data_IF_611313614796
#
_entry.id   IF_611313614796
#
_cell.length_a   1.000
_cell.length_b   1.000
_cell.length_c   1.000
_cell.angle_alpha   90.00
_cell.angle_beta   90.00
_cell.angle_gamma   90.00
#
_symmetry.space_group_name_H-M   'P 1'
#
loop_
_entity.id
_entity.type
_entity.pdbx_description
1 polymer ?
#
# COMPACT_ATOMS: atom_id res chain seq x y z
N UNK A 1 -5.58 5.75 16.13
CA UNK A 1 -6.76 6.01 15.69
C UNK A 1 -6.26 7.16 13.92
N UNK A 2 -6.85 7.06 13.72
CA UNK A 2 -6.42 7.94 12.54
C UNK A 2 -6.84 9.71 12.64
N UNK A 3 -6.29 10.36 12.76
CA UNK A 3 -6.12 11.43 12.89
C UNK A 3 -6.91 12.79 11.81
N UNK A 4 -6.96 12.27 10.53
CA UNK A 4 -7.25 12.93 9.47
C UNK A 4 -7.09 11.99 8.14
N UNK A 5 -8.40 12.13 7.43
CA UNK A 5 -8.13 11.80 5.90
C UNK A 5 -8.19 12.73 4.93
N UNK A 6 -7.71 12.95 3.82
CA UNK A 6 -7.16 13.75 2.81
C UNK A 6 -7.50 13.29 1.45
N UNK A 7 -8.93 13.40 1.18
CA UNK A 7 -9.82 13.25 -0.21
C UNK A 7 -8.94 13.77 -1.18
N UNK A 8 -8.70 12.78 -2.28
CA UNK A 8 -7.90 13.46 -3.69
C UNK A 8 -8.95 13.53 -4.77
N UNK A 9 -8.34 13.24 -5.72
CA UNK A 9 -9.40 13.84 -6.80
C UNK A 9 -9.66 12.55 -7.63
N UNK A 10 -10.91 12.36 -7.66
CA UNK A 10 -11.67 10.57 -7.94
C UNK A 10 -11.41 10.45 -9.79
N UNK A 11 -10.05 10.58 -10.58
CA UNK A 11 -9.83 10.36 -11.75
C UNK A 11 -9.24 9.17 -12.53
N UNK A 12 -9.23 7.89 -11.32
CA UNK A 12 -8.36 6.72 -11.17
C UNK A 12 -7.17 6.78 -10.84
N UNK A 13 -6.36 7.95 -10.40
CA UNK A 13 -5.22 7.93 -10.27
C UNK A 13 -5.14 8.37 -8.49
N UNK A 14 -6.62 8.16 -7.21
CA UNK A 14 -6.40 8.17 -6.30
C UNK A 14 -5.84 7.20 -5.45
N UNK A 15 -5.02 6.62 -5.70
CA UNK A 15 -3.70 5.60 -4.84
C UNK A 15 -2.65 6.66 -5.12
N UNK A 16 -2.18 6.82 -6.66
CA UNK A 16 -0.88 7.47 -6.86
C UNK A 16 -0.76 9.27 -6.28
N UNK A 17 -2.17 9.53 -6.14
CA UNK A 17 -2.47 10.63 -5.57
C UNK A 17 -2.42 10.62 -4.10
N UNK A 18 -3.38 10.13 -3.78
CA UNK A 18 -2.64 9.71 -2.26
C UNK A 18 -1.59 9.27 -1.48
N UNK A 19 -0.70 8.89 -2.20
CA UNK A 19 0.94 8.26 -2.03
C UNK A 19 1.49 9.75 -1.88
N UNK A 20 1.46 10.42 -3.09
CA UNK A 20 2.05 11.89 -2.99
C UNK A 20 1.54 13.02 -2.19
N UNK A 21 0.50 12.60 -1.71
CA UNK A 21 -0.32 13.37 -0.97
C UNK A 21 0.09 13.31 0.65
N UNK A 22 0.48 12.03 1.11
CA UNK A 22 0.89 11.34 2.46
C UNK A 22 2.22 11.63 2.69
N UNK A 23 3.27 11.71 1.56
CA UNK A 23 4.57 12.06 1.17
C UNK A 23 4.64 13.84 1.20
N UNK A 24 3.74 14.53 2.02
CA UNK A 24 3.94 15.84 1.55
C UNK A 24 3.74 16.76 0.26
N UNK A 25 3.84 15.89 -0.68
CA UNK A 25 3.35 16.58 -2.23
C UNK A 25 2.08 16.75 -2.43
N UNK A 26 2.24 18.17 -3.19
CA UNK A 26 0.85 18.27 -4.16
C UNK A 26 0.15 17.00 -4.77
N UNK A 27 -1.01 16.69 -4.82
CA UNK A 27 -1.63 15.33 -5.58
C UNK A 27 -1.24 14.93 -7.11
N UNK A 28 -1.23 16.54 -7.31
CA UNK A 28 -0.70 16.28 -8.96
C UNK A 28 0.12 15.87 -9.77
N UNK A 29 1.26 15.76 -8.56
CA UNK A 29 2.65 14.62 -9.08
C UNK A 29 2.61 13.48 -8.60
N UNK A 30 1.70 12.79 -9.02
CA UNK A 30 0.78 11.53 -8.78
C UNK A 30 1.80 10.24 -9.94
N UNK A 31 2.01 11.48 -11.22
CA UNK A 31 3.01 10.72 -12.48
C UNK A 31 4.28 10.29 -11.80
N UNK A 32 4.87 11.43 -11.30
CA UNK A 32 6.47 11.24 -10.71
C UNK A 32 6.40 9.71 -9.33
N UNK A 33 5.00 9.25 -8.97
CA UNK A 33 5.03 7.80 -8.17
C UNK A 33 5.11 6.69 -9.19
N UNK A 34 4.27 7.15 -10.04
CA UNK A 34 3.99 5.90 -11.14
C UNK A 34 5.75 5.36 -11.61
N UNK A 35 5.92 6.66 -12.32
CA UNK A 35 7.47 6.74 -13.17
C UNK A 35 8.53 5.82 -12.27
N UNK A 36 8.41 6.87 -10.99
CA UNK A 36 9.51 5.57 -9.66
C UNK A 36 9.10 4.67 -9.84
N UNK A 37 7.79 3.68 -9.65
CA UNK A 37 7.19 2.39 -9.56
C UNK A 37 7.71 1.67 -10.71
N UNK A 38 7.86 2.30 -11.98
CA UNK A 38 8.37 1.87 -13.54
C UNK A 38 9.28 1.51 -13.22
N UNK A 39 10.41 2.49 -12.49
CA UNK A 39 11.85 2.39 -12.80
C UNK A 39 12.35 0.83 -11.45
N UNK A 40 11.88 0.96 -10.59
CA UNK A 40 11.96 -0.03 -9.56
C UNK A 40 11.61 -1.14 -10.22
N UNK A 41 10.55 -1.66 -10.51
CA UNK A 41 9.97 -2.88 -11.49
C UNK A 41 10.87 -3.44 -12.42
N UNK A 42 11.11 -2.49 -13.01
CA UNK A 42 12.52 -2.68 -14.36
C UNK A 42 14.19 -2.73 -13.52
N UNK A 43 14.28 -1.88 -12.68
CA UNK A 43 15.31 -2.43 -11.89
C UNK A 43 15.57 -3.73 -11.28
N UNK A 44 14.80 -3.93 -10.43
CA UNK A 44 14.65 -4.74 -9.46
C UNK A 44 14.34 -6.37 -10.12
N UNK A 45 15.30 -7.66 -9.89
CA UNK A 45 15.41 -8.68 -10.65
C UNK A 45 13.88 -9.42 -10.30
N UNK A 46 13.94 -9.15 -8.68
CA UNK A 46 12.45 -9.60 -7.82
C UNK A 46 11.48 -9.56 -8.66
N UNK A 47 11.06 -8.29 -9.39
CA UNK A 47 9.75 -8.08 -9.60
C UNK A 47 9.68 -8.83 -10.91
N UNK A 48 10.39 -9.69 -11.60
CA UNK A 48 10.55 -10.26 -13.11
C UNK A 48 10.68 -11.98 -12.52
N UNK A 49 10.34 -11.97 -11.09
CA UNK A 49 10.55 -13.54 -10.75
C UNK A 49 9.09 -14.24 -10.98
N UNK A 50 8.90 -15.20 -12.15
CA UNK A 50 7.32 -15.84 -11.85
C UNK A 50 6.77 -15.97 -10.96
N UNK A 51 7.67 -17.01 -9.66
CA UNK A 51 6.97 -17.30 -8.38
C UNK A 51 6.59 -15.99 -7.29
N UNK A 52 7.31 -14.94 -7.99
CA UNK A 52 6.91 -12.79 -7.08
C UNK A 52 5.82 -12.87 -7.73
N UNK A 53 5.58 -12.67 -9.52
CA UNK A 53 4.47 -12.39 -9.95
C UNK A 53 3.25 -13.39 -9.54
N UNK A 54 3.32 -14.39 -9.30
CA UNK A 54 2.37 -15.55 -8.90
C UNK A 54 1.40 -15.15 -7.61
N UNK A 55 2.69 -15.31 -6.70
CA UNK A 55 2.17 -15.08 -5.21
C UNK A 55 1.67 -13.38 -5.23
N UNK A 56 2.08 -12.20 -5.62
CA UNK A 56 1.75 -11.00 -5.73
C UNK A 56 1.11 -10.22 -6.42
N UNK A 57 0.60 -10.82 -7.50
CA UNK A 57 0.22 -10.36 -8.83
C UNK A 57 -0.46 -11.06 -9.68
N UNK A 58 -1.43 -12.11 -9.21
CA UNK A 58 -2.54 -12.82 -9.47
C UNK A 58 -1.93 -13.38 -11.03
N UNK A 59 -0.52 -14.10 -11.48
CA UNK A 59 -0.23 -14.49 -12.51
C UNK A 59 0.22 -13.36 -13.48
N UNK A 60 -0.33 -12.31 -13.28
CA UNK A 60 -0.34 -11.59 -14.29
C UNK A 60 1.14 -11.05 -15.45
N UNK A 61 1.22 -11.15 -16.25
CA UNK A 61 2.52 -11.24 -16.77
C UNK A 61 3.56 -9.66 -16.73
N UNK A 62 4.96 -9.54 -16.30
CA UNK A 62 5.87 -8.60 -16.05
C UNK A 62 5.29 -7.37 -16.78
N UNK A 63 5.23 -7.74 -18.55
CA UNK A 63 4.78 -6.51 -19.41
C UNK A 63 3.36 -6.00 -19.26
N UNK A 64 2.85 -6.61 -18.77
CA UNK A 64 1.16 -6.14 -18.19
C UNK A 64 1.40 -5.46 -17.29
N UNK A 65 2.24 -5.86 -16.24
CA UNK A 65 2.36 -5.06 -14.63
C UNK A 65 3.05 -3.87 -15.03
N UNK A 66 4.09 -4.12 -15.60
CA UNK A 66 4.90 -2.76 -16.12
C UNK A 66 3.86 -1.35 -17.02
N UNK A 67 3.27 -2.35 -18.05
CA UNK A 67 2.54 -0.76 -18.93
C UNK A 67 1.17 -0.53 -18.32
N UNK A 68 0.74 -1.49 -17.39
CA UNK A 68 -0.28 -0.68 -16.77
C UNK A 68 0.02 -0.02 -15.05
N UNK A 69 1.25 0.08 -14.88
CA UNK A 69 2.04 1.33 -14.43
C UNK A 69 2.66 2.53 -14.73
N UNK A 70 3.05 2.02 -15.95
CA UNK A 70 3.25 3.19 -17.20
C UNK A 70 2.56 4.30 -17.55
N UNK A 71 0.98 4.10 -17.17
CA UNK A 71 -0.01 4.72 -17.43
C UNK A 71 -0.55 6.06 -16.51
N UNK A 72 0.00 7.60 -17.29
CA UNK A 72 -0.03 8.68 -15.85
C UNK A 72 -1.24 9.49 -16.89
N UNK A 73 -1.70 9.13 -17.87
CA UNK A 73 -3.05 9.91 -18.69
C UNK A 73 -4.70 9.83 -17.30
N UNK A 74 -4.55 11.14 -17.37
CA UNK A 74 -6.36 10.93 -16.30
C UNK A 74 -7.64 11.39 -17.17
N UNK A 75 -8.96 10.88 -16.87
CA UNK A 75 -8.76 9.90 -16.37
C UNK A 75 -8.79 8.13 -16.77
N UNK A 76 -8.19 7.43 -15.99
CA UNK A 76 -7.93 6.15 -16.37
C UNK A 76 -8.64 4.87 -15.73
N UNK A 77 -8.89 3.70 -16.87
CA UNK A 77 -9.75 2.74 -16.68
C UNK A 77 -8.95 1.77 -15.31
N UNK A 78 -10.17 1.00 -14.62
CA UNK A 78 -9.08 -0.09 -13.06
C UNK A 78 -7.75 -0.83 -13.53
N UNK A 79 -7.70 -0.61 -15.11
CA UNK A 79 -6.58 -2.03 -14.50
C UNK A 79 -5.44 -0.72 -14.86
N UNK A 80 -4.84 0.24 -14.84
CA UNK A 80 -3.99 1.36 -13.93
C UNK A 80 -4.59 1.85 -13.14
N UNK A 81 -5.15 1.75 -12.33
CA UNK A 81 -5.28 1.43 -10.58
C UNK A 81 -4.40 0.90 -9.69
N UNK A 82 -3.65 1.38 -8.71
CA UNK A 82 -2.79 0.69 -7.75
C UNK A 82 -3.87 -0.06 -7.19
N UNK A 83 -3.28 -1.70 -6.84
CA UNK A 83 -3.84 -2.22 -6.30
C UNK A 83 -3.06 -2.86 -5.22
N UNK A 84 -3.48 -3.38 -4.25
CA UNK A 84 -2.78 -4.07 -2.85
C UNK A 84 -3.62 -5.51 -3.14
N UNK A 85 -2.63 -6.85 -2.72
CA UNK A 85 -0.99 -6.51 -2.19
C UNK A 85 -0.26 -5.96 -3.76
N UNK A 86 -0.51 -6.40 -5.19
CA UNK A 86 0.51 -6.29 -6.04
C UNK A 86 1.27 -5.30 -5.89
N UNK A 87 1.02 -4.08 -6.01
CA UNK A 87 1.97 -2.68 -6.04
C UNK A 87 2.25 -2.72 -5.16
N UNK A 88 2.36 -3.42 -3.36
CA UNK A 88 2.82 -2.83 -2.22
C UNK A 88 4.44 -2.56 -2.01
N UNK A 89 4.82 -3.18 -2.11
CA UNK A 89 6.27 -3.52 -1.86
C UNK A 89 7.16 -2.87 -3.01
N UNK A 90 6.39 -2.59 -4.80
CA UNK A 90 6.77 -1.95 -5.78
C UNK A 90 6.83 -0.34 -5.36
N UNK A 91 5.90 -0.02 -4.39
CA UNK A 91 5.30 1.45 -4.00
C UNK A 91 6.61 1.58 -3.05
N UNK A 92 6.65 0.19 -2.18
CA UNK A 92 7.71 1.01 -0.74
C UNK A 92 9.54 1.02 -1.44
N UNK A 93 9.98 0.51 -2.38
CA UNK A 93 11.21 0.30 -3.07
C UNK A 93 10.84 1.63 -3.67
N UNK A 94 9.86 2.05 -4.77
CA UNK A 94 10.07 3.54 -5.17
C UNK A 94 10.21 5.20 -4.32
N UNK A 95 9.36 4.60 -2.96
CA UNK A 95 9.63 5.89 -2.20
C UNK A 95 10.27 5.55 -0.99
N UNK A 96 11.61 4.36 -0.97
CA UNK A 96 12.15 4.04 0.27
C UNK A 96 11.65 4.18 1.13
N UNK A 97 10.66 3.66 1.53
CA UNK A 97 9.92 3.85 3.04
C UNK A 97 8.98 2.89 3.47
N UNK A 98 8.57 2.55 4.29
CA UNK A 98 7.22 1.76 4.50
C UNK A 98 6.16 2.50 4.18
N UNK A 99 4.74 1.12 3.32
CA UNK A 99 3.59 1.85 3.13
C UNK A 99 2.84 1.03 3.70
N UNK A 100 2.30 1.62 5.25
CA UNK A 100 0.98 1.45 5.96
C UNK A 100 -0.37 1.22 5.04
N UNK A 101 -1.26 0.46 4.43
CA UNK A 101 -2.24 0.04 3.97
C UNK A 101 -3.53 -0.24 4.82
N UNK A 102 -4.57 0.13 4.56
CA UNK A 102 -5.52 -0.16 5.65
C UNK A 102 -6.80 -0.23 4.94
N UNK A 103 -7.86 -1.33 4.39
CA UNK A 103 -8.66 -1.84 3.88
C UNK A 103 -9.56 -2.45 4.77
N UNK A 104 -10.98 -2.60 4.61
CA UNK A 104 -11.64 -4.04 5.20
C UNK A 104 -11.21 -5.29 4.68
N UNK A 105 -10.76 -5.70 3.38
CA UNK A 105 -10.07 -6.60 2.81
C UNK A 105 -9.14 -7.03 3.44
N UNK A 106 -7.63 -6.01 3.59
CA UNK A 106 -6.40 -6.21 3.57
C UNK A 106 -5.83 -4.90 4.50
N UNK A 107 -5.49 -5.41 6.00
CA UNK A 107 -4.73 -4.34 6.57
C UNK A 107 -2.97 -4.75 6.46
N UNK A 108 -1.80 -4.64 5.59
CA UNK A 108 -0.49 -4.79 5.91
C UNK A 108 0.43 -3.51 5.83
N UNK A 109 1.32 -3.63 6.05
CA UNK A 109 2.94 -3.23 6.13
C UNK A 109 3.40 -3.46 4.58
N UNK A 110 3.73 -3.17 3.30
CA UNK A 110 5.22 -3.31 2.84
C UNK A 110 5.97 -2.17 3.22
N UNK A 111 7.08 -3.18 2.93
CA UNK A 111 8.51 -2.78 3.24
C UNK A 111 9.31 -2.68 2.17
N UNK A 112 10.17 -1.93 1.58
CA UNK A 112 11.50 -1.89 0.92
C UNK A 112 11.76 -3.59 0.69
N UNK A 113 11.92 -4.21 -0.41
CA UNK A 113 12.60 -5.36 -0.82
C UNK A 113 13.99 -5.38 -1.00
N UNK A 114 14.36 -4.25 -1.89
CA UNK A 114 15.80 -3.84 -2.42
C UNK A 114 17.03 -2.95 -1.54
N UNK A 115 15.82 -2.19 -0.73
CA UNK A 115 16.60 -1.06 -0.14
C UNK A 115 16.76 -1.23 1.65
N UNK A 116 17.63 -0.93 2.00
CA UNK A 116 17.56 -0.94 3.92
C UNK A 116 16.73 0.48 4.59
N UNK A 117 16.84 0.52 5.94
CA UNK A 117 16.32 1.18 6.44
C UNK A 117 16.26 2.95 6.39
N UNK A 118 15.05 3.24 6.09
CA UNK A 118 15.16 5.04 6.09
C UNK A 118 14.98 5.34 7.27
N UNK A 119 15.47 6.86 7.47
CA UNK A 119 14.25 8.09 8.36
C UNK A 119 12.98 8.55 7.54
N UNK A 120 12.70 8.05 6.31
CA UNK A 120 11.50 8.75 5.79
C UNK A 120 10.56 8.37 6.43
N UNK A 121 9.22 9.07 6.64
CA UNK A 121 8.00 9.21 7.36
C UNK A 121 7.44 7.51 6.73
N UNK A 122 6.41 7.25 7.12
CA UNK A 122 5.93 6.15 6.08
C UNK A 122 4.45 6.65 5.46
N UNK A 123 4.20 6.06 4.08
CA UNK A 123 2.87 6.11 3.63
C UNK A 123 1.64 6.26 4.50
N UNK A 124 0.86 6.52 4.04
CA UNK A 124 -0.83 5.74 5.13
C UNK A 124 -1.50 6.16 3.72
N UNK A 125 -2.08 5.13 3.42
CA UNK A 125 -3.36 4.68 2.37
C UNK A 125 -4.12 4.03 2.99
N UNK A 126 -5.81 4.59 2.85
CA UNK A 126 -6.64 3.84 3.20
C UNK A 126 -7.80 3.95 1.69
N UNK A 127 -7.65 2.54 1.96
CA UNK A 127 -9.39 1.76 0.80
C UNK A 127 -10.70 2.01 1.08
N UNK A 128 -11.43 3.22 0.66
CA UNK A 128 -13.06 2.68 0.83
C UNK A 128 -13.25 2.20 0.31
N UNK A 129 -13.75 0.88 0.07
CA UNK A 129 -14.16 -0.03 -0.74
C UNK A 129 -15.39 0.24 -1.03
N UNK A 130 -16.59 0.63 -0.79
CA UNK A 130 -17.76 1.46 -1.32
C UNK A 130 -17.66 2.68 -1.92
N UNK A 131 -16.53 3.23 -2.11
CA UNK A 131 -16.05 4.49 -3.01
C UNK A 131 -15.34 4.14 -3.96
N UNK A 132 -14.47 3.11 -3.90
CA UNK A 132 -13.60 2.42 -5.16
C UNK A 132 -12.41 3.54 -4.87
N UNK A 133 -12.21 4.40 -3.55
CA UNK A 133 -11.21 5.49 -4.03
C UNK A 133 -10.37 5.16 -2.47
N UNK A 134 -9.23 5.48 -3.12
CA UNK A 134 -7.98 5.94 -2.21
C UNK A 134 -7.84 7.07 -1.34
N UNK A 135 -7.74 7.41 -0.48
CA UNK A 135 -7.72 8.54 0.36
C UNK A 135 -5.51 8.56 1.20
N UNK A 136 -5.58 9.38 1.10
CA UNK A 136 -4.09 9.64 2.24
C UNK A 136 -4.78 9.79 4.04
N UNK A 137 -3.92 9.54 4.83
CA UNK A 137 -4.57 9.88 6.22
C UNK A 137 -2.90 9.98 6.95
N UNK A 138 -3.26 10.48 8.20
CA UNK A 138 -2.89 10.83 8.96
C UNK A 138 -3.09 9.91 10.42
N UNK A 139 -1.93 9.43 11.13
CA UNK A 139 -1.95 8.84 12.65
C UNK A 139 -1.80 9.96 13.23
N UNK A 140 -3.00 9.58 14.62
CA UNK A 140 -2.70 10.40 15.93
C UNK A 140 -2.08 9.21 16.93
N UNK A 141 -0.22 9.51 16.55
CA UNK A 141 0.53 8.77 17.93
C UNK A 141 0.79 8.99 18.89
N UNK A 142 0.68 8.47 20.08
CA UNK A 142 1.26 8.69 21.07
C UNK A 142 2.90 9.28 21.33
N UNK A 143 3.49 10.21 21.29
CA UNK A 143 5.03 10.34 20.93
C UNK A 143 5.29 10.12 19.60
N UNK A 144 4.81 9.98 18.62
CA UNK A 144 5.16 9.71 17.44
C UNK A 144 5.12 8.72 16.56
N UNK A 145 4.65 7.54 17.30
CA UNK A 145 4.81 5.98 17.50
C UNK A 145 3.30 6.24 17.00
N UNK A 146 3.16 5.36 15.61
CA UNK A 146 2.39 4.80 14.45
C UNK A 146 2.17 3.27 14.93
N UNK A 147 1.04 2.82 15.15
CA UNK A 147 0.71 1.39 15.07
C UNK A 147 0.18 1.04 13.17
N UNK A 148 1.51 -0.03 13.27
CA UNK A 148 1.73 -0.30 11.88
C UNK A 148 1.19 -1.86 11.98
N UNK A 149 -0.20 -2.27 10.64
CA UNK A 149 -0.24 -3.17 10.26
C UNK A 149 0.66 -5.07 10.66
N UNK A 150 0.57 -6.07 10.81
CA UNK A 150 0.98 -6.75 10.39
C UNK A 150 2.39 -6.68 9.17
N UNK A 151 3.41 -6.83 9.17
CA UNK A 151 4.52 -7.05 7.63
C UNK A 151 3.60 -8.20 6.56
N UNK A 152 3.32 -7.74 5.49
CA UNK A 152 3.75 -8.28 4.44
C UNK A 152 4.25 -9.42 4.45
N UNK A 153 3.62 -11.30 4.34
CA UNK A 153 4.17 -11.99 4.33
C UNK A 153 5.41 -12.08 3.38
N UNK A 154 4.84 -11.70 2.07
CA UNK A 154 5.91 -11.27 0.80
C UNK A 154 7.09 -11.12 1.09
N UNK A 155 7.32 -10.16 2.14
CA UNK A 155 8.70 -9.49 2.53
C UNK A 155 9.84 -10.46 3.22
N UNK A 156 9.20 -11.15 3.73
CA UNK A 156 9.82 -12.38 4.90
C UNK A 156 10.59 -13.11 3.60
N UNK A 157 9.92 -13.58 2.13
CA UNK A 157 10.35 -14.43 1.53
C UNK A 157 11.38 -13.72 0.31
N UNK A 158 10.69 -12.66 -0.22
CA UNK A 158 11.56 -11.82 -1.31
C UNK A 158 12.43 -10.63 -0.91
N UNK A 159 12.93 -10.25 0.17
CA UNK A 159 13.51 -8.90 0.61
C UNK A 159 15.28 -9.62 0.42
N UNK A 160 16.04 -8.28 0.41
CA UNK A 160 17.12 -8.84 -0.04
C UNK A 160 18.03 -8.46 1.36
N UNK A 161 19.22 -9.08 1.35
CA UNK A 161 19.77 -8.73 2.70
C UNK A 161 20.34 -7.59 3.26
N UNK A 162 20.25 -6.36 2.63
CA UNK A 162 20.55 -5.13 3.11
C UNK A 162 19.28 -4.55 3.56
N UNK A 163 17.80 -5.21 3.19
CA UNK A 163 16.58 -5.14 3.88
C UNK A 163 15.90 -5.19 4.96
N UNK A 164 16.87 -6.34 5.42
CA UNK A 164 16.52 -7.20 6.68
C UNK A 164 16.22 -6.39 7.96
N UNK A 165 17.10 -4.71 8.29
CA UNK A 165 17.05 -4.51 9.24
C UNK A 165 15.84 -3.29 9.48
N UNK A 166 14.94 -3.62 8.58
CA UNK A 166 13.44 -3.03 8.64
C UNK A 166 12.74 -3.44 9.28
N UNK A 167 12.32 -4.41 9.97
CA UNK A 167 11.81 -5.28 10.72
C UNK A 167 12.01 -5.25 11.72
N UNK A 168 13.70 -4.88 12.05
CA UNK A 168 13.69 -4.32 13.53
C UNK A 168 13.21 -2.95 13.79
N UNK A 169 13.56 -2.06 12.89
CA UNK A 169 13.30 -0.74 12.75
C UNK A 169 11.74 -0.62 13.33
N UNK A 170 10.76 -1.36 12.33
CA UNK A 170 9.14 -1.03 12.72
C UNK A 170 8.92 -1.81 13.79
N UNK A 171 9.38 -2.63 15.05
CA UNK A 171 8.92 -3.37 15.96
C UNK A 171 7.99 -2.42 16.65
N UNK A 172 8.49 -1.37 17.04
CA UNK A 172 7.81 -0.79 18.10
C UNK A 172 6.23 0.11 17.39
N UNK A 173 6.53 0.20 16.26
CA UNK A 173 5.11 0.36 15.40
C UNK A 173 3.93 -0.88 15.62
N UNK A 174 4.80 -2.09 15.50
CA UNK A 174 3.72 -3.71 15.10
C UNK A 174 3.54 -3.60 16.38
N UNK A 175 4.29 -3.59 17.53
CA UNK A 175 3.94 -3.72 18.85
C UNK A 175 2.44 -2.42 19.18
N UNK A 176 2.75 -1.68 18.69
CA UNK A 176 1.78 -0.41 18.66
C UNK A 176 0.43 -0.51 18.67
N UNK A 177 0.21 -1.75 17.22
CA UNK A 177 -0.91 -2.09 16.39
C UNK A 177 -1.26 -3.35 17.80
N UNK A 178 -0.91 -4.88 17.99
CA UNK A 178 -1.02 -5.53 19.01
C UNK A 178 -2.25 -5.25 20.03
N UNK A 179 -1.21 -3.85 20.47
CA UNK A 179 -1.96 -3.18 21.83
C UNK A 179 -2.84 -2.18 21.16
N UNK A 180 -3.08 -1.91 20.55
CA UNK A 180 -4.25 -0.62 20.14
C UNK A 180 -5.35 -0.84 19.25
N UNK A 181 -5.00 -2.17 18.33
CA UNK A 181 -6.06 -2.60 17.61
C UNK A 181 -6.45 -4.07 18.37
N UNK A 182 -8.18 -3.80 18.51
CA UNK A 182 -8.82 -5.32 19.29
C UNK A 182 -8.73 -6.29 18.05
N UNK A 183 -7.56 -7.35 18.53
CA UNK A 183 -8.04 -8.61 17.65
C UNK A 183 -9.54 -9.34 17.75
N UNK A 184 -9.65 -8.79 16.28
CA UNK A 184 -11.08 -9.46 15.98
C UNK A 184 -11.32 -11.00 16.32
N UNK A 185 -12.13 -11.91 17.05
CA UNK A 185 -12.65 -13.10 17.24
C UNK A 185 -12.02 -13.75 15.41
N UNK A 186 -11.48 -14.65 15.33
CA UNK A 186 -10.84 -15.59 14.26
C UNK A 186 -12.03 -16.29 13.91
N UNK A 187 -13.59 -15.71 13.50
CA UNK A 187 -14.42 -16.20 13.04
C UNK A 187 -15.74 -14.83 12.43
N UNK A 188 -15.62 -13.47 12.45
CA UNK A 188 -16.77 -12.97 12.12
C UNK A 188 -16.25 -13.02 10.60
N UNK A 189 -16.89 -13.47 9.74
CA UNK A 189 -17.39 -13.32 8.26
C UNK A 189 -18.36 -12.20 8.86
N UNK A 190 -17.78 -11.06 7.59
CA UNK A 190 -18.79 -10.29 7.60
C UNK A 190 -19.28 -11.12 6.26
N UNK A 191 -21.13 -10.84 6.98
CA UNK A 191 -22.15 -11.96 5.88
C UNK A 191 -22.62 -10.90 5.00
N UNK A 192 -21.26 -10.80 3.51
CA UNK A 192 -22.03 -10.68 2.78
C UNK A 192 -23.55 -10.85 1.73
N UNK A 193 -24.17 -10.61 2.59
CA UNK A 193 -25.65 -11.43 2.31
C UNK A 193 -26.69 -10.50 2.88
N UNK A 194 -26.89 -9.05 3.25
CA UNK A 194 -27.68 -8.19 3.93
C UNK A 194 -27.85 -7.15 2.96
N UNK A 195 -27.88 -7.53 1.86
CA UNK A 195 -28.54 -6.41 0.66
C UNK A 195 -30.12 -6.98 0.84
N UNK A 196 -31.23 -6.70 1.48
CA UNK A 196 -32.11 -6.12 0.63
C UNK A 196 -33.13 -5.46 2.08
N UNK A 197 -33.51 -4.27 1.39
CA UNK A 197 -34.69 -3.52 2.17
C UNK A 197 -33.82 -2.89 3.32
N UNK A 198 -34.49 -1.40 2.55
CA UNK A 198 -34.79 -0.15 3.34
C UNK A 198 -35.32 1.18 2.17
N UNK A 199 -36.30 1.01 1.18
CA UNK A 199 -36.64 1.87 1.17
C UNK A 199 -37.26 2.99 2.04
N UNK A 200 -36.67 4.71 2.02
CA UNK A 200 -37.81 5.46 2.15
C UNK A 200 -36.71 6.83 2.01
#
# INVERSE_FOLDING_TARGET
MISSIRDVDSNGHCGFRSAAASIGQKEKYYEDICWAMVREIDLQAVYQQPDYLSMMAEDIPFAVLRNNLNFTQSPCQKKHWIVFPRHGEILADALRRPIIHISNLIMATYLPLSYGPTNLPPVFLVYLEGKYHYNAFKFKGRGGIYPAPPISRSWFRWRTEVATDWDALIQINRDGWDTQVPKGEPGALLDVDAVDGLQL
#
